data_IF_235457233929
#
_entry.id   IF_235457233929
#
_cell.length_a   1.000
_cell.length_b   1.000
_cell.length_c   1.000
_cell.angle_alpha   90.00
_cell.angle_beta   90.00
_cell.angle_gamma   90.00
#
_symmetry.space_group_name_H-M   'P 1'
#
loop_
_entity.id
_entity.type
_entity.pdbx_description
1 polymer ?
#
# COMPACT_ATOMS: atom_id res chain seq x y z
N UNK A 1 34.42 -14.76 14.31
CA UNK A 1 33.74 -14.57 14.12
C UNK A 1 33.20 -14.26 12.81
N UNK A 2 33.57 -14.40 11.30
CA UNK A 2 32.94 -13.73 10.26
C UNK A 2 31.36 -14.56 9.98
N UNK A 3 31.00 -13.60 9.46
CA UNK A 3 29.18 -13.81 9.52
C UNK A 3 29.04 -14.90 8.16
N UNK A 4 28.35 -16.07 8.79
CA UNK A 4 27.27 -16.80 8.19
C UNK A 4 26.13 -16.07 6.74
N UNK A 5 26.54 -14.66 6.97
CA UNK A 5 25.45 -14.00 6.30
C UNK A 5 26.10 -13.01 4.69
N UNK A 6 26.84 -14.22 4.50
CA UNK A 6 27.74 -13.36 3.06
C UNK A 6 27.00 -14.29 1.73
N UNK A 7 25.73 -13.95 1.42
CA UNK A 7 25.62 -14.64 0.35
C UNK A 7 23.41 -14.67 0.84
N UNK A 8 23.06 -13.85 1.41
CA UNK A 8 21.64 -13.66 1.69
C UNK A 8 21.11 -12.24 0.69
N UNK A 9 20.89 -12.22 -0.14
CA UNK A 9 20.15 -10.75 -1.13
C UNK A 9 19.45 -10.64 -0.28
N UNK A 10 19.64 -8.94 -0.04
CA UNK A 10 19.01 -8.03 0.26
C UNK A 10 18.28 -7.72 -0.79
N UNK A 11 16.30 -7.63 -0.42
CA UNK A 11 15.49 -7.78 -1.09
C UNK A 11 14.43 -6.74 -0.57
N UNK A 12 13.02 -5.85 -1.76
CA UNK A 12 12.61 -5.25 -1.05
C UNK A 12 11.18 -5.02 -1.76
N UNK A 13 10.59 -6.20 -1.63
CA UNK A 13 9.01 -6.28 -2.18
C UNK A 13 8.24 -4.61 -2.24
N UNK A 14 8.55 -4.29 -1.09
CA UNK A 14 7.32 -3.27 -0.81
C UNK A 14 8.38 -1.53 -0.27
N UNK A 15 8.84 -0.99 -1.19
CA UNK A 15 9.95 -0.25 -0.93
C UNK A 15 9.49 1.08 -0.45
N UNK A 16 9.96 2.24 -0.34
CA UNK A 16 9.79 2.90 0.56
C UNK A 16 9.16 4.04 -0.62
N UNK A 17 8.33 4.89 0.09
CA UNK A 17 7.52 6.15 -0.39
C UNK A 17 8.39 7.35 -0.57
N UNK A 18 8.01 7.88 -1.82
CA UNK A 18 9.30 9.51 -1.84
C UNK A 18 7.99 10.98 -1.85
N UNK A 19 8.62 11.54 -1.26
CA UNK A 19 8.36 13.67 -1.18
C UNK A 19 7.97 13.86 -2.28
N UNK A 20 8.31 13.16 -3.24
CA UNK A 20 7.44 13.60 -4.55
C UNK A 20 6.17 12.88 -5.00
N UNK A 21 5.69 11.79 -4.53
CA UNK A 21 4.35 11.44 -4.76
C UNK A 21 3.98 10.90 -3.73
N UNK A 22 4.03 11.02 -2.39
CA UNK A 22 2.91 11.24 -1.43
C UNK A 22 3.88 12.01 -0.31
N UNK A 23 2.61 12.55 0.80
CA UNK A 23 2.79 13.52 1.65
C UNK A 23 3.49 13.33 2.59
N UNK A 24 3.96 12.00 3.39
CA UNK A 24 4.07 11.38 4.40
C UNK A 24 5.98 10.83 4.39
N UNK A 25 6.40 11.70 3.00
CA UNK A 25 8.18 11.12 2.81
C UNK A 25 8.61 12.19 2.37
N UNK A 26 10.13 12.47 2.34
CA UNK A 26 10.71 14.04 2.32
C UNK A 26 11.73 13.78 1.04
N UNK A 27 12.15 12.43 0.72
CA UNK A 27 13.33 12.20 -0.24
C UNK A 27 12.66 12.35 -1.52
N UNK A 28 13.23 12.27 -2.67
CA UNK A 28 12.90 12.39 -4.54
C UNK A 28 12.84 10.70 -4.75
N UNK A 29 12.35 10.39 -5.34
CA UNK A 29 12.55 8.73 -5.52
C UNK A 29 13.71 8.60 -6.14
N UNK A 30 14.48 9.13 -6.86
CA UNK A 30 16.08 9.10 -7.27
C UNK A 30 16.58 8.71 -5.79
N UNK A 31 16.91 9.98 -4.55
CA UNK A 31 17.42 9.45 -3.41
C UNK A 31 17.31 8.25 -2.53
N UNK A 32 15.98 8.07 -2.80
CA UNK A 32 15.27 6.54 -2.30
C UNK A 32 16.14 5.34 -2.84
N UNK A 33 16.02 5.16 -4.42
CA UNK A 33 17.07 4.34 -5.15
C UNK A 33 18.40 4.31 -4.72
N UNK A 34 18.81 5.39 -4.77
CA UNK A 34 20.58 5.53 -4.07
C UNK A 34 20.34 4.83 -2.84
N UNK A 35 19.44 5.38 -1.75
CA UNK A 35 20.13 4.67 -0.81
C UNK A 35 19.60 3.10 -1.17
N UNK A 36 18.71 2.49 -1.52
CA UNK A 36 19.17 1.52 -1.73
C UNK A 36 20.34 0.73 -2.27
N UNK A 37 20.45 1.55 -3.31
CA UNK A 37 22.34 0.92 -3.66
C UNK A 37 23.60 1.11 -2.83
N UNK A 38 23.36 2.02 -1.86
CA UNK A 38 24.09 1.88 -0.78
C UNK A 38 24.13 1.34 -0.03
N UNK A 39 22.99 0.67 0.10
CA UNK A 39 22.94 -0.21 1.52
C UNK A 39 23.05 -2.14 0.94
N UNK A 40 23.29 -1.91 -0.05
CA UNK A 40 23.62 -3.04 -1.12
C UNK A 40 22.76 -4.31 -1.39
N UNK A 41 21.86 -3.37 -1.51
CA UNK A 41 20.45 -4.31 -1.93
C UNK A 41 20.40 -4.88 -3.77
N UNK A 42 20.23 -5.96 -3.88
CA UNK A 42 19.93 -6.43 -5.12
C UNK A 42 18.78 -6.68 -6.19
N UNK A 43 17.76 -6.14 -5.35
CA UNK A 43 16.68 -5.95 -6.10
C UNK A 43 15.50 -4.68 -5.46
N UNK A 44 14.68 -3.91 -5.72
CA UNK A 44 13.81 -3.44 -5.35
C UNK A 44 12.64 -3.11 -5.86
N UNK A 45 11.60 -3.84 -5.25
CA UNK A 45 9.94 -3.05 -6.15
C UNK A 45 9.37 -1.44 -5.39
N UNK A 46 9.64 -1.00 -6.18
CA UNK A 46 8.83 0.69 -5.74
C UNK A 46 7.78 0.72 -5.82
N UNK A 47 6.66 1.11 -4.93
CA UNK A 47 5.17 1.10 -5.01
C UNK A 47 4.54 2.07 -3.87
N UNK A 48 4.64 2.84 -4.88
CA UNK A 48 3.64 4.09 -4.58
C UNK A 48 2.01 3.71 -4.26
N UNK A 49 1.44 4.26 -2.86
CA UNK A 49 0.38 4.45 -3.18
C UNK A 49 -0.61 4.65 -4.49
N UNK A 50 -1.36 4.06 -5.48
CA UNK A 50 -2.44 4.01 -6.07
C UNK A 50 -3.19 5.58 -5.91
N UNK A 51 -3.11 6.68 -6.98
CA UNK A 51 -4.05 7.48 -7.33
C UNK A 51 -5.56 7.14 -6.70
N UNK A 52 -6.40 8.44 -6.49
CA UNK A 52 -7.48 8.01 -5.47
C UNK A 52 -8.35 8.33 -6.83
N UNK A 53 -9.32 7.27 -6.95
CA UNK A 53 -10.60 6.75 -7.95
C UNK A 53 -11.19 8.13 -8.20
N UNK A 54 -11.52 8.80 -7.10
CA UNK A 54 -12.30 9.82 -6.79
C UNK A 54 -12.00 11.14 -5.77
N UNK A 55 -12.23 12.09 -5.78
CA UNK A 55 -12.09 13.41 -4.61
C UNK A 55 -12.93 13.05 -3.33
N UNK A 56 -13.70 11.73 -3.14
CA UNK A 56 -14.43 11.30 -1.74
C UNK A 56 -13.19 9.87 -1.54
N UNK A 57 -12.58 9.54 -2.26
CA UNK A 57 -11.37 8.69 -1.81
C UNK A 57 -9.75 8.99 -1.50
N UNK A 58 -10.04 10.51 -1.66
CA UNK A 58 -8.43 11.09 -1.33
C UNK A 58 -8.11 10.85 0.56
N UNK A 59 -6.65 10.87 0.30
CA UNK A 59 -6.58 10.58 1.79
C UNK A 59 -6.90 11.94 2.42
N UNK A 60 -7.14 12.08 4.10
CA UNK A 60 -6.75 13.66 4.66
C UNK A 60 -6.42 14.52 4.36
N UNK A 61 -4.74 14.56 4.15
CA UNK A 61 -3.93 15.36 4.07
C UNK A 61 -3.59 15.75 2.25
N UNK A 62 -4.23 14.89 1.35
CA UNK A 62 -4.44 15.15 0.36
C UNK A 62 -5.82 15.97 0.34
N UNK A 63 -6.95 16.12 0.91
CA UNK A 63 -7.88 16.68 0.65
C UNK A 63 -7.50 18.46 1.73
N UNK A 64 -6.69 17.95 2.47
CA UNK A 64 -6.46 19.48 3.29
C UNK A 64 -5.43 20.32 2.39
N UNK A 65 -4.87 19.76 1.57
CA UNK A 65 -4.13 20.51 0.26
C UNK A 65 -4.91 20.99 -0.72
N UNK A 66 -6.20 20.85 -0.54
CA UNK A 66 -7.09 21.09 -2.12
C UNK A 66 -6.41 20.22 -3.12
N UNK A 67 -6.26 19.00 -3.38
CA UNK A 67 -5.27 18.39 -4.42
C UNK A 67 -6.19 16.97 -5.00
N UNK A 68 -7.23 17.72 -6.31
CA UNK A 68 -7.98 17.15 -6.66
C UNK A 68 -7.68 15.58 -7.85
N UNK A 69 -8.32 14.70 -7.31
CA UNK A 69 -8.27 13.26 -8.04
C UNK A 69 -7.60 13.39 -9.07
N UNK A 70 -7.99 13.77 -10.08
CA UNK A 70 -7.08 14.57 -11.62
C UNK A 70 -5.83 14.74 -11.36
N UNK A 71 -5.51 15.83 -10.66
CA UNK A 71 -4.00 16.06 -10.50
C UNK A 71 -3.48 14.76 -9.80
N UNK A 72 -3.66 13.96 -8.96
CA UNK A 72 -2.75 12.92 -8.25
C UNK A 72 -3.18 11.74 -9.16
N UNK A 73 -3.74 11.45 -10.06
CA UNK A 73 -3.21 10.49 -10.98
C UNK A 73 -2.92 11.01 -11.69
N UNK A 74 -2.35 12.09 -12.60
CA UNK A 74 -1.53 12.44 -13.61
C UNK A 74 -0.02 12.74 -12.79
N UNK A 75 -0.31 12.91 -11.31
CA UNK A 75 1.32 12.80 -10.53
C UNK A 75 1.24 11.31 -10.26
N UNK A 76 0.58 10.38 -10.38
CA UNK A 76 1.04 8.84 -10.44
C UNK A 76 1.63 8.26 -11.48
N UNK A 77 0.89 9.08 -12.59
CA UNK A 77 1.61 8.55 -14.22
C UNK A 77 2.99 8.79 -13.72
N UNK A 78 3.22 10.59 -13.61
CA UNK A 78 4.14 11.09 -13.78
C UNK A 78 5.32 9.72 -12.68
N UNK A 79 5.06 9.33 -11.35
CA UNK A 79 5.46 8.21 -10.98
C UNK A 79 6.15 6.90 -11.71
N UNK A 80 5.35 6.72 -12.50
CA UNK A 80 5.69 5.39 -13.31
C UNK A 80 6.54 5.84 -14.45
N UNK A 81 6.51 7.02 -15.01
CA UNK A 81 7.65 7.22 -16.05
C UNK A 81 8.65 7.51 -15.29
N UNK A 82 8.95 8.63 -14.23
CA UNK A 82 10.13 8.35 -13.11
C UNK A 82 10.74 7.47 -13.25
N UNK A 83 9.62 6.01 -12.43
CA UNK A 83 10.57 5.18 -12.01
C UNK A 83 10.90 4.09 -13.05
N UNK A 84 10.20 4.19 -14.27
CA UNK A 84 10.91 3.71 -15.20
C UNK A 84 12.37 4.14 -15.68
N UNK A 85 12.07 5.32 -15.81
CA UNK A 85 13.41 5.93 -16.51
C UNK A 85 15.05 6.14 -15.69
N UNK A 86 14.29 6.02 -13.91
CA UNK A 86 15.42 5.34 -12.92
C UNK A 86 16.10 3.92 -13.00
N UNK A 87 14.93 3.03 -13.24
CA UNK A 87 14.99 1.63 -13.61
C UNK A 87 15.82 1.35 -14.76
N UNK A 88 16.23 2.28 -15.85
CA UNK A 88 16.92 2.25 -17.17
C UNK A 88 18.47 2.56 -16.36
N UNK A 89 17.99 4.06 -15.89
CA UNK A 89 19.53 4.86 -15.35
C UNK A 89 20.20 3.82 -14.74
N UNK A 90 19.50 3.02 -13.72
CA UNK A 90 20.38 2.25 -12.49
C UNK A 90 20.76 0.74 -12.74
N UNK A 91 20.12 0.26 -13.97
CA UNK A 91 20.08 -1.10 -14.40
C UNK A 91 21.48 -1.86 -13.81
N UNK A 92 22.25 -1.13 -13.91
CA UNK A 92 23.88 -2.03 -13.74
C UNK A 92 24.43 -2.08 -12.53
N UNK A 93 23.28 -1.55 -11.15
CA UNK A 93 23.92 -1.53 -10.35
C UNK A 93 22.54 -1.87 -9.00
N UNK A 94 21.36 -1.90 -9.32
CA UNK A 94 19.90 -2.48 -9.02
C UNK A 94 18.89 -2.45 -9.77
N UNK A 95 18.47 -4.06 -9.71
CA UNK A 95 16.99 -4.78 -10.53
C UNK A 95 16.11 -3.54 -9.44
N UNK A 96 15.16 -2.98 -10.40
CA UNK A 96 14.22 -1.69 -9.79
C UNK A 96 12.75 -2.38 -10.85
N UNK A 97 11.96 -3.01 -9.99
CA UNK A 97 10.59 -3.59 -10.38
C UNK A 97 9.86 -1.88 -10.23
N UNK A 98 8.80 -1.71 -11.14
CA UNK A 98 7.97 -0.36 -10.86
C UNK A 98 6.38 -1.08 -10.86
N UNK A 99 5.71 -0.59 -9.62
CA UNK A 99 5.00 -1.36 -8.94
C UNK A 99 4.02 -0.45 -8.37
N UNK A 100 2.84 -0.84 -7.92
CA UNK A 100 2.03 0.16 -6.84
C UNK A 100 1.40 -0.88 -5.57
N UNK A 101 0.86 -0.13 -4.80
CA UNK A 101 0.79 -0.12 -3.66
C UNK A 101 -1.00 0.01 -3.82
N UNK A 102 -2.15 -1.11 -3.50
CA UNK A 102 -3.51 -0.81 -4.48
C UNK A 102 -4.39 -0.10 -2.88
N UNK A 103 -5.05 0.37 -3.20
CA UNK A 103 -6.03 1.14 -2.37
C UNK A 103 -7.74 0.28 -2.33
N UNK A 104 -8.41 -0.17 -1.06
CA UNK A 104 -9.43 -0.96 -1.27
C UNK A 104 -10.56 -0.15 -0.64
N UNK A 105 -11.45 0.17 -2.00
CA UNK A 105 -12.76 0.88 -1.76
C UNK A 105 -14.01 0.51 -2.55
N UNK A 106 -15.31 0.18 -2.67
CA UNK A 106 -15.87 0.32 -3.57
C UNK A 106 -15.90 0.92 -4.79
N UNK A 107 -15.84 -0.03 -5.66
CA UNK A 107 -14.90 0.32 -7.30
C UNK A 107 -13.81 0.27 -7.42
N UNK A 108 -12.79 -0.03 -6.66
CA UNK A 108 -11.73 0.09 -6.55
C UNK A 108 -11.03 -0.94 -7.36
N UNK A 109 -11.43 -1.82 -7.61
CA UNK A 109 -10.84 -3.16 -8.49
C UNK A 109 -10.64 -2.92 -9.82
N UNK A 110 -11.91 -1.95 -10.09
CA UNK A 110 -12.08 -1.84 -11.28
C UNK A 110 -11.10 -0.63 -11.97
N UNK A 111 -10.80 0.34 -10.65
CA UNK A 111 -9.76 1.39 -11.66
C UNK A 111 -8.10 0.61 -11.67
N UNK A 112 -7.79 -0.61 -10.49
CA UNK A 112 -7.15 -1.07 -10.42
C UNK A 112 -6.77 -1.93 -11.48
N UNK A 113 -7.61 -2.52 -12.16
CA UNK A 113 -7.60 -3.09 -14.01
C UNK A 113 -7.49 -2.01 -14.66
N UNK A 114 -8.02 -0.96 -14.69
CA UNK A 114 -7.27 0.18 -16.13
C UNK A 114 -6.38 0.50 -15.32
N UNK A 115 -5.89 1.21 -14.48
CA UNK A 115 -4.31 1.29 -13.70
C UNK A 115 -3.31 0.38 -14.36
N UNK A 116 -3.58 -1.07 -14.05
CA UNK A 116 -2.77 -2.17 -14.51
C UNK A 116 -2.88 -1.91 -16.03
N UNK A 117 -3.91 -1.90 -16.71
CA UNK A 117 -4.03 -1.57 -18.44
C UNK A 117 -3.31 -0.65 -19.06
N UNK A 118 -3.55 0.56 -18.08
CA UNK A 118 -2.66 1.59 -18.48
C UNK A 118 -1.11 2.03 -18.42
N UNK A 119 -0.59 1.64 -16.88
CA UNK A 119 0.43 1.87 -17.04
C UNK A 119 1.44 0.89 -16.71
N UNK A 120 1.25 -0.47 -16.72
CA UNK A 120 1.90 -2.25 -16.72
C UNK A 120 2.79 -2.11 -15.56
N UNK A 121 2.17 -2.15 -14.61
CA UNK A 121 3.34 -2.10 -13.54
C UNK A 121 3.82 -3.47 -13.52
N UNK A 122 5.45 -4.11 -13.09
CA UNK A 122 5.60 -5.07 -12.91
C UNK A 122 5.13 -6.38 -11.88
N UNK A 123 4.17 -5.33 -11.10
CA UNK A 123 3.61 -6.44 -10.13
C UNK A 123 2.51 -5.58 -9.00
N UNK A 124 1.78 -6.00 -8.33
CA UNK A 124 0.88 -5.37 -7.20
C UNK A 124 0.84 -5.65 -6.15
N UNK A 125 0.88 -4.73 -5.24
CA UNK A 125 1.27 -4.96 -3.69
C UNK A 125 -0.37 -4.80 -3.28
N UNK A 126 -1.47 -5.47 -2.74
CA UNK A 126 -2.76 -5.59 -2.32
C UNK A 126 -2.57 -5.23 -0.85
N UNK A 127 -3.05 -3.89 -0.67
CA UNK A 127 -3.92 -3.42 0.67
C UNK A 127 -4.86 -2.55 1.22
N UNK A 128 -5.14 -2.66 2.19
CA UNK A 128 -6.66 -1.94 2.36
C UNK A 128 -6.37 -1.39 3.36
N UNK A 129 -6.59 -0.11 3.43
CA UNK A 129 -6.17 0.88 4.20
C UNK A 129 -8.01 1.56 3.96
N UNK A 130 -8.94 1.25 3.48
CA UNK A 130 -10.21 1.77 3.93
C UNK A 130 -10.99 0.63 4.53
N UNK A 131 -11.83 1.38 5.14
CA UNK A 131 -13.67 0.07 5.40
C UNK A 131 -14.51 0.66 5.54
N UNK A 132 -15.32 0.54 4.62
CA UNK A 132 -16.78 1.48 4.65
C UNK A 132 -16.48 2.87 4.63
N UNK A 133 -15.46 3.59 3.53
CA UNK A 133 -15.11 4.34 3.35
C UNK A 133 -14.31 5.50 4.68
N UNK A 134 -14.05 4.67 5.55
CA UNK A 134 -13.31 5.50 6.25
C UNK A 134 -11.78 5.14 6.09
N UNK A 135 -10.81 5.61 6.29
CA UNK A 135 -9.19 5.81 6.96
C UNK A 135 -9.14 4.92 7.89
N UNK A 136 -8.42 4.01 7.98
CA UNK A 136 -8.13 3.01 9.38
C UNK A 136 -6.94 3.61 9.58
N UNK A 137 -6.08 3.67 9.04
CA UNK A 137 -4.54 4.28 9.47
C UNK A 137 -3.92 5.44 9.55
N UNK A 138 -4.74 6.08 8.97
CA UNK A 138 -4.29 7.77 9.03
C UNK A 138 -4.00 8.36 10.65
N UNK A 139 -5.29 8.36 11.69
CA UNK A 139 -4.77 8.95 12.87
C UNK A 139 -5.91 8.05 13.44
N UNK A 140 -5.93 7.99 14.91
CA UNK A 140 -6.58 7.87 15.91
C UNK A 140 -8.41 8.16 15.55
N UNK A 141 -8.63 9.35 15.65
CA UNK A 141 -9.67 9.82 15.39
C UNK A 141 -10.57 9.13 14.00
N UNK A 142 -9.62 9.03 12.48
CA UNK A 142 -10.48 8.55 11.40
C UNK A 142 -10.49 6.76 12.05
N UNK A 143 -9.51 6.22 12.36
CA UNK A 143 -9.91 4.67 12.78
C UNK A 143 -11.47 4.83 14.41
N UNK A 144 -11.34 5.44 15.01
CA UNK A 144 -12.99 5.87 15.94
C UNK A 144 -13.81 5.97 15.04
N UNK A 145 -13.61 6.46 13.99
CA UNK A 145 -15.03 6.88 12.64
C UNK A 145 -15.58 5.67 12.18
N UNK A 146 -14.31 4.78 11.55
CA UNK A 146 -14.36 3.69 11.11
C UNK A 146 -14.89 2.49 12.13
N UNK A 147 -14.87 2.81 13.53
CA UNK A 147 -15.53 1.90 14.33
C UNK A 147 -16.61 2.04 14.69
N UNK A 148 -17.12 3.44 14.44
CA UNK A 148 -18.62 3.95 14.74
C UNK A 148 -19.17 3.82 13.41
N UNK A 149 -18.76 3.45 12.31
CA UNK A 149 -19.84 2.66 11.09
C UNK A 149 -19.48 2.08 11.31
N UNK A 150 -18.65 0.68 11.53
CA UNK A 150 -18.97 -0.34 11.58
C UNK A 150 -19.91 -0.70 12.94
N UNK A 151 -20.58 0.13 14.07
CA UNK A 151 -20.82 -0.43 14.88
C UNK A 151 -20.18 -0.97 16.52
N UNK A 152 -19.31 -1.99 15.80
CA UNK A 152 -18.05 -2.60 17.19
C UNK A 152 -16.53 -2.39 16.31
N UNK A 153 -15.78 -2.62 17.23
CA UNK A 153 -14.70 -3.32 17.12
C UNK A 153 -14.47 -4.37 16.13
N UNK A 154 -14.72 -5.55 16.41
CA UNK A 154 -15.03 -6.60 15.68
C UNK A 154 -15.59 -6.44 14.79
N UNK A 155 -16.92 -6.03 14.46
CA UNK A 155 -17.69 -5.71 12.52
C UNK A 155 -16.71 -4.95 12.19
N UNK A 156 -15.69 -4.06 12.87
CA UNK A 156 -14.86 -3.40 11.85
C UNK A 156 -13.60 -4.56 11.11
N UNK A 157 -13.16 -5.20 12.34
CA UNK A 157 -12.11 -6.43 11.80
C UNK A 157 -12.59 -7.37 11.11
N UNK A 158 -14.22 -7.68 11.29
CA UNK A 158 -14.62 -8.35 10.09
C UNK A 158 -15.11 -7.88 8.54
N UNK A 159 -15.23 -6.49 8.77
CA UNK A 159 -15.48 -5.86 7.63
C UNK A 159 -13.88 -5.84 6.82
N UNK A 160 -13.06 -5.10 7.63
CA UNK A 160 -11.43 -5.54 7.31
C UNK A 160 -11.19 -6.52 6.02
N UNK A 161 -11.03 -7.94 7.26
CA UNK A 161 -10.38 -8.71 6.93
C UNK A 161 -11.56 -9.26 5.21
N UNK A 162 -12.80 -9.42 5.09
CA UNK A 162 -13.53 -9.49 4.24
C UNK A 162 -13.32 -8.74 2.75
N UNK A 163 -12.70 -6.80 3.35
CA UNK A 163 -12.18 -6.60 2.09
C UNK A 163 -11.32 -7.06 1.94
N UNK A 164 -10.09 -7.44 2.51
CA UNK A 164 -8.60 -8.47 2.09
C UNK A 164 -9.29 -9.41 1.26
N UNK A 165 -10.33 -10.32 1.73
CA UNK A 165 -10.40 -10.94 1.05
C UNK A 165 -11.00 -11.07 -0.62
N UNK A 166 -11.85 -9.87 -0.76
CA UNK A 166 -12.29 -9.55 -1.71
C UNK A 166 -11.03 -8.84 -2.64
N UNK A 167 -10.16 -8.38 -2.17
CA UNK A 167 -8.87 -7.68 -2.99
C UNK A 167 -8.07 -9.08 -3.33
N UNK A 168 -8.11 -9.53 -2.55
CA UNK A 168 -6.87 -11.22 -2.79
C UNK A 168 -7.70 -11.84 -4.02
N UNK A 169 -9.07 -12.22 -4.08
CA UNK A 169 -9.42 -12.91 -5.02
C UNK A 169 -9.65 -11.75 -6.39
N UNK A 170 -9.90 -10.69 -6.53
CA UNK A 170 -10.23 -9.84 -7.19
C UNK A 170 -8.83 -9.27 -8.15
N UNK A 171 -8.06 -9.34 -7.41
CA UNK A 171 -6.71 -8.69 -7.90
C UNK A 171 -5.72 -9.40 -8.34
N UNK A 172 -5.52 -10.90 -7.16
CA UNK A 172 -4.66 -11.93 -7.23
C UNK A 172 -2.80 -10.95 -7.24
N UNK A 173 -2.90 -10.01 -6.10
CA UNK A 173 -1.94 -9.29 -6.28
C UNK A 173 -0.81 -9.96 -5.91
N UNK A 174 0.87 -9.81 -5.93
CA UNK A 174 1.89 -10.82 -6.00
C UNK A 174 2.54 -10.41 -4.45
N UNK A 175 2.19 -9.85 -3.66
CA UNK A 175 2.41 -9.14 -2.73
C UNK A 175 1.19 -8.66 -2.00
N UNK A 176 1.12 -9.21 -0.53
CA UNK A 176 -0.07 -9.00 0.49
C UNK A 176 0.81 -7.64 1.46
N UNK A 177 0.57 -6.79 1.35
CA UNK A 177 1.08 -5.55 1.87
C UNK A 177 -0.04 -6.01 3.55
N UNK A 178 1.25 -4.97 4.12
CA UNK A 178 0.87 -5.39 6.16
C UNK A 178 -0.77 -6.17 6.23
N UNK A 179 -0.53 -7.50 6.53
CA UNK A 179 -1.85 -8.16 6.39
C UNK A 179 -3.37 -8.01 7.30
N UNK A 180 -2.37 -6.94 9.05
CA UNK A 180 -2.91 -6.95 9.83
C UNK A 180 -2.86 -5.26 10.05
N UNK A 181 -2.99 -4.73 9.22
CA UNK A 181 -2.75 -3.36 9.46
C UNK A 181 -4.15 -2.80 10.27
N UNK A 182 -5.34 -3.04 10.11
CA UNK A 182 -6.27 -2.79 11.42
C UNK A 182 -6.12 -2.82 12.43
N UNK A 183 -4.98 -3.65 13.42
CA UNK A 183 -4.49 -3.53 14.62
C UNK A 183 -3.89 -2.31 14.64
N UNK A 184 -3.31 -1.31 14.44
CA UNK A 184 -2.71 -0.19 14.21
C UNK A 184 -3.12 0.75 15.69
N UNK A 185 -4.07 0.93 15.38
CA UNK A 185 -4.81 1.78 16.71
C UNK A 185 -5.59 0.98 17.39
N UNK A 186 -5.44 -0.43 17.92
CA UNK A 186 -6.16 -0.99 18.61
C UNK A 186 -5.40 -1.80 20.03
N UNK A 187 -4.92 -0.88 21.00
CA UNK A 187 -4.38 -1.38 22.11
C UNK A 187 -4.76 -3.27 22.48
N UNK A 188 -5.69 -3.61 22.31
CA UNK A 188 -6.39 -5.03 22.44
C UNK A 188 -6.65 -5.47 21.38
N UNK A 189 -5.85 -5.27 20.24
CA UNK A 189 -5.92 -6.21 19.06
C UNK A 189 -5.71 -7.80 18.95
N UNK A 190 -4.90 -8.33 20.08
CA UNK A 190 -4.94 -9.63 20.42
C UNK A 190 -6.61 -10.32 21.07
N UNK A 191 -6.77 -9.28 21.79
CA UNK A 191 -8.44 -10.01 22.06
C UNK A 191 -9.26 -10.12 20.72
N UNK A 192 -9.01 -8.92 20.34
CA UNK A 192 -10.19 -8.83 19.19
C UNK A 192 -10.02 -9.71 17.79
N UNK A 193 -8.93 -10.11 17.51
CA UNK A 193 -8.20 -11.14 16.45
C UNK A 193 -8.76 -12.50 17.14
N UNK A 194 -8.88 -12.72 18.67
CA UNK A 194 -9.52 -13.73 19.24
C UNK A 194 -10.53 -14.28 19.28
N UNK A 195 -11.09 -13.36 18.61
CA UNK A 195 -12.72 -13.21 18.23
C UNK A 195 -13.31 -14.51 16.94
N UNK A 196 -13.99 -15.19 17.57
CA UNK A 196 -14.18 -16.55 16.65
C UNK A 196 -14.83 -16.30 14.93
N UNK A 197 -15.74 -14.83 15.12
CA UNK A 197 -16.28 -14.25 13.68
C UNK A 197 -14.83 -13.53 12.71
N UNK A 198 -13.78 -13.35 13.57
CA UNK A 198 -12.33 -12.53 13.02
C UNK A 198 -11.53 -13.45 12.41
N UNK A 199 -11.12 -14.34 13.56
CA UNK A 199 -9.96 -15.15 13.74
C UNK A 199 -10.73 -16.37 12.34
N UNK A 200 -12.10 -16.27 11.83
CA UNK A 200 -12.06 -17.46 10.58
C UNK A 200 -12.13 -16.60 9.55
N UNK A 201 -12.28 -15.15 9.44
CA UNK A 201 -11.65 -14.68 8.39
C UNK A 201 -10.13 -14.50 8.00
N UNK A 202 -9.53 -14.40 9.17
CA UNK A 202 -8.22 -14.55 9.51
C UNK A 202 -7.57 -15.92 8.63
N UNK A 203 -7.90 -16.73 9.30
CA UNK A 203 -7.73 -17.93 8.43
C UNK A 203 -8.40 -18.12 7.31
N UNK A 204 -9.52 -17.58 6.72
CA UNK A 204 -9.87 -18.11 5.12
C UNK A 204 -8.93 -17.15 4.31
N UNK A 205 -7.88 -16.06 4.87
CA UNK A 205 -7.40 -15.29 3.74
C UNK A 205 -5.62 -15.35 3.54
N UNK A 206 -5.48 -16.52 4.86
CA UNK A 206 -3.83 -17.10 4.70
C UNK A 206 -3.93 -18.27 4.19
#
# INVERSE_FOLDING_TARGET
>A
MASVLSGIDKVSVHGGHSGQFCHHASDSLEEVIRAYIEAGFSWVGITEHMAPMSDACRYPDESEGDLGADFLLDRFRTYFNECRSLQQKYSNKLEIFTAFETETYEGSTDFVNQLIGELKPDYLVGSVHHVHGHCIDYDENHFKQAVEAAGSMEALYQAYFDAQYGMLTDLEPSVVGHFDLIRKFDANYLQTLGMPGVWERVERNL
#
